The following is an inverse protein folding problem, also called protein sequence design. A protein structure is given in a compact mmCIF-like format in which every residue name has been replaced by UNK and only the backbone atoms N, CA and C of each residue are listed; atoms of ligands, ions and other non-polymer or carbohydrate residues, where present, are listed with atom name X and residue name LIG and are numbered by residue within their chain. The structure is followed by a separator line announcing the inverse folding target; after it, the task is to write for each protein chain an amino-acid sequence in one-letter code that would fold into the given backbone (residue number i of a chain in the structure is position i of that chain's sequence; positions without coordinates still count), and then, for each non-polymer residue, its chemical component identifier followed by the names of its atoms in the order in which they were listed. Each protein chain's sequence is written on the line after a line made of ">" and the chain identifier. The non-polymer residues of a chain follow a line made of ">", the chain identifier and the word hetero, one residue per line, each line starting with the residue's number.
data_IF_568743957392
#
_entry.id   IF_568743957392
#
_cell.length_a   1.000
_cell.length_b   1.000
_cell.length_c   1.000
_cell.angle_alpha   90.00
_cell.angle_beta   90.00
_cell.angle_gamma   90.00
#
_symmetry.space_group_name_H-M   'P 1'
#
loop_
_entity.id
_entity.type
_entity.pdbx_description
1 polymer ?
#
# COMPACT_ATOMS: atom_id res chain seq x y z
N UNK A 1 -5.71 13.53 17.26
CA UNK A 1 -4.68 13.50 16.67
C UNK A 1 -4.93 13.41 14.91
N UNK A 2 -4.54 13.62 13.73
CA UNK A 2 -4.73 13.64 12.97
C UNK A 2 -3.27 13.07 12.26
N UNK A 3 -2.93 11.99 12.25
CA UNK A 3 -1.75 11.70 12.12
C UNK A 3 -1.53 11.79 10.32
N UNK A 4 -0.77 13.20 10.24
CA UNK A 4 -0.12 13.50 8.94
C UNK A 4 0.49 12.43 8.25
N UNK A 5 -0.04 11.85 7.36
CA UNK A 5 0.80 10.78 6.65
C UNK A 5 1.43 11.52 5.74
N UNK A 6 2.84 11.34 5.58
CA UNK A 6 4.08 11.91 5.37
C UNK A 6 3.89 12.18 3.94
N UNK A 7 3.55 11.16 3.02
CA UNK A 7 3.19 11.25 1.55
C UNK A 7 1.34 10.90 1.24
N UNK A 8 0.97 11.49 0.19
CA UNK A 8 -0.03 11.72 -0.02
C UNK A 8 -0.45 10.58 -1.17
N UNK A 9 -1.32 9.68 -1.38
CA UNK A 9 -1.61 8.70 -2.57
C UNK A 9 -1.35 9.48 -3.79
N UNK A 10 -0.81 8.44 -4.64
CA UNK A 10 -0.68 9.75 -6.40
C UNK A 10 -1.00 8.69 -7.04
N UNK A 11 -1.35 9.11 -8.33
CA UNK A 11 -2.06 8.33 -9.28
C UNK A 11 -0.65 8.30 -10.84
N UNK A 12 -0.26 6.85 -10.86
CA UNK A 12 0.82 6.46 -11.53
C UNK A 12 0.54 5.69 -12.86
N UNK A 13 0.99 5.95 -13.86
CA UNK A 13 0.36 5.06 -14.75
C UNK A 13 -0.83 4.67 -14.71
N UNK A 14 -1.87 5.62 -14.96
CA UNK A 14 -3.74 5.66 -14.42
C UNK A 14 -3.58 4.50 -13.60
N UNK A 15 -2.65 4.07 -12.35
CA UNK A 15 -3.04 3.14 -11.40
C UNK A 15 -2.61 4.46 -9.57
N UNK A 16 -3.70 3.91 -8.90
CA UNK A 16 -3.76 4.46 -7.74
C UNK A 16 -2.40 3.72 -6.74
N UNK A 17 -1.61 4.50 -6.27
CA UNK A 17 -0.36 4.17 -5.93
C UNK A 17 -0.73 4.83 -4.07
N UNK A 18 -0.51 4.17 -2.86
CA UNK A 18 -1.01 4.38 -1.72
C UNK A 18 0.51 3.86 -1.08
N UNK A 19 0.44 5.06 -0.26
CA UNK A 19 1.70 4.54 0.77
C UNK A 19 0.92 3.08 1.60
N UNK A 20 2.47 2.25 1.48
CA UNK A 20 2.27 0.95 2.03
C UNK A 20 1.90 1.39 3.73
N UNK A 21 2.34 1.69 4.33
CA UNK A 21 2.26 2.73 5.65
C UNK A 21 0.94 3.63 5.93
N UNK A 22 0.40 3.89 5.56
CA UNK A 22 -0.81 4.95 5.35
C UNK A 22 -1.72 3.81 5.29
N UNK A 23 -2.07 2.81 4.57
CA UNK A 23 -2.70 1.61 4.69
C UNK A 23 -2.46 0.74 6.46
N UNK A 24 -1.47 0.83 6.43
CA UNK A 24 -1.71 0.24 7.81
C UNK A 24 -1.98 0.52 9.20
N UNK A 25 -1.13 2.05 8.96
CA UNK A 25 -1.91 2.87 9.97
C UNK A 25 -3.07 2.91 10.45
N UNK A 26 -4.03 3.16 8.94
CA UNK A 26 -5.44 2.81 8.81
C UNK A 26 -5.96 1.52 9.32
N UNK A 27 -5.61 0.37 9.15
CA UNK A 27 -6.31 -0.72 9.29
C UNK A 27 -5.84 -1.00 11.09
N UNK A 28 -4.89 -0.59 11.18
CA UNK A 28 -4.16 -1.22 12.43
C UNK A 28 -2.78 -2.46 11.90
N UNK A 29 -2.88 -2.76 11.00
CA UNK A 29 -1.59 -3.63 10.09
C UNK A 29 -0.23 -2.73 10.46
N UNK A 30 0.71 -4.14 10.64
CA UNK A 30 2.08 -3.96 10.93
C UNK A 30 2.73 -3.85 9.46
N UNK A 31 3.74 -3.02 9.17
CA UNK A 31 4.75 -3.20 7.91
C UNK A 31 6.13 -2.93 8.22
N UNK A 32 6.73 -4.46 7.57
CA UNK A 32 7.88 -4.47 7.90
C UNK A 32 8.97 -4.29 6.68
N UNK A 33 9.78 -3.57 6.79
CA UNK A 33 10.54 -3.29 5.24
C UNK A 33 12.03 -3.87 5.35
N UNK A 34 12.00 -5.24 4.53
CA UNK A 34 13.31 -5.48 4.28
C UNK A 34 14.19 -5.11 2.98
N UNK A 35 15.47 -4.23 3.77
CA UNK A 35 16.47 -3.74 2.83
C UNK A 35 16.98 -4.84 2.06
N UNK A 36 17.82 -5.43 2.42
CA UNK A 36 18.15 -6.78 1.63
C UNK A 36 17.55 -7.58 0.41
N UNK A 37 16.58 -7.82 0.51
CA UNK A 37 15.72 -8.20 -0.19
C UNK A 37 14.73 -7.59 -1.01
N UNK A 38 14.43 -6.12 -0.84
CA UNK A 38 14.05 -5.10 -0.87
C UNK A 38 12.10 -5.65 -1.45
N UNK A 39 12.05 -5.89 0.43
CA UNK A 39 10.52 -6.76 0.43
C UNK A 39 10.15 -6.48 1.28
N UNK A 40 8.58 -5.92 1.10
CA UNK A 40 8.07 -5.35 2.17
C UNK A 40 6.88 -6.49 2.69
N UNK A 41 6.65 -6.68 4.10
CA UNK A 41 5.70 -7.47 4.46
C UNK A 41 4.49 -6.59 4.96
N UNK A 42 3.50 -7.01 5.24
CA UNK A 42 2.74 -6.59 6.06
C UNK A 42 1.67 -6.97 6.56
N UNK A 43 1.15 -7.39 7.59
CA UNK A 43 0.39 -8.03 8.77
C UNK A 43 -0.77 -6.82 9.32
N UNK A 44 -2.15 -7.88 9.10
CA UNK A 44 -3.51 -7.76 9.59
C UNK A 44 -3.95 -8.68 9.69
N UNK A 45 -4.19 -8.53 11.10
CA UNK A 45 -5.14 -9.66 11.93
C UNK A 45 -4.40 -11.20 11.68
N UNK A 46 -3.51 -10.85 11.63
CA UNK A 46 -2.83 -12.31 11.31
C UNK A 46 -2.89 -13.14 9.69
N UNK A 47 -3.03 -12.13 9.07
CA UNK A 47 -3.09 -12.41 7.63
C UNK A 47 -2.01 -11.33 7.23
N UNK A 48 -0.28 -12.21 6.58
CA UNK A 48 0.50 -11.98 6.00
C UNK A 48 0.53 -11.62 4.88
N UNK A 49 1.33 -10.53 4.01
CA UNK A 49 1.43 -10.79 2.62
C UNK A 49 2.81 -10.07 2.64
N UNK A 50 3.45 -10.53 1.41
CA UNK A 50 5.12 -10.02 1.37
C UNK A 50 4.93 -9.43 -0.35
N UNK A 51 5.89 -8.18 -0.60
CA UNK A 51 5.70 -8.18 -2.08
C UNK A 51 7.21 -7.55 -1.89
N UNK A 52 7.93 -7.67 -3.01
CA UNK A 52 9.01 -7.05 -3.81
C UNK A 52 9.12 -5.98 -4.44
N UNK A 53 10.10 -4.75 -4.43
CA UNK A 53 9.58 -3.75 -4.88
C UNK A 53 10.34 -3.98 -6.93
N UNK A 54 10.22 -3.21 -7.30
CA UNK A 54 10.23 -3.27 -9.05
C UNK A 54 10.16 -4.39 -9.64
N UNK A 55 9.41 -5.91 -8.83
CA UNK A 55 8.93 -6.97 -8.89
C UNK A 55 7.25 -7.04 -9.22
N UNK A 56 6.94 -7.16 -10.54
CA UNK A 56 5.50 -7.57 -11.64
C UNK A 56 5.25 -8.82 -10.78
N UNK A 57 4.39 -9.02 -10.17
CA UNK A 57 3.46 -10.08 -9.86
C UNK A 57 2.73 -10.30 -11.32
N UNK A 58 2.72 -11.94 -11.36
CA UNK A 58 1.50 -11.66 -12.51
C UNK A 58 -0.24 -11.60 -12.19
N UNK A 59 -0.34 -11.41 -11.05
CA UNK A 59 -1.29 -10.88 -10.91
C UNK A 59 -2.24 -9.60 -10.89
N UNK A 60 -0.87 -9.25 -11.10
CA UNK A 60 -0.75 -7.20 -10.94
C UNK A 60 -0.21 -6.26 -11.99
N UNK A 61 -1.29 -5.86 -12.70
CA UNK A 61 -0.50 -5.35 -13.62
C UNK A 61 0.51 -4.28 -13.42
N UNK A 62 0.60 -3.67 -11.83
CA UNK A 62 1.77 -2.16 -11.46
C UNK A 62 2.29 -3.01 -10.17
N UNK A 63 3.58 -2.99 -10.32
CA UNK A 63 5.00 -3.37 -9.43
C UNK A 63 4.60 -2.23 -7.90
N UNK A 64 4.71 -2.32 -6.96
CA UNK A 64 5.14 -1.74 -6.32
C UNK A 64 6.55 -0.58 -6.51
N UNK A 65 6.47 0.40 -5.96
CA UNK A 65 7.35 0.87 -6.12
C UNK A 65 7.80 2.41 -5.31
N UNK A 66 9.02 2.67 -4.87
CA UNK A 66 9.85 3.32 -3.66
C UNK A 66 9.16 4.90 -4.71
N UNK A 67 9.14 5.65 -4.18
CA UNK A 67 8.62 6.95 -4.65
C UNK A 67 9.46 8.05 -3.34
N UNK A 68 9.86 9.27 -3.10
CA UNK A 68 10.39 9.92 -2.60
C UNK A 68 11.03 9.14 -0.56
N UNK A 69 11.39 8.16 -0.65
CA UNK A 69 11.62 7.19 0.55
C UNK A 69 10.64 6.58 0.96
N UNK A 70 9.56 6.24 0.09
CA UNK A 70 8.35 6.03 1.00
C UNK A 70 8.21 4.96 -0.35
N UNK A 71 7.55 3.72 0.12
CA UNK A 71 6.52 2.60 -0.60
C UNK A 71 6.17 3.06 -0.84
N UNK A 72 5.26 2.72 -2.51
CA UNK A 72 3.94 2.88 -2.89
C UNK A 72 3.46 2.17 -3.48
N UNK A 73 2.52 1.32 -2.83
CA UNK A 73 1.86 0.17 -3.24
C UNK A 73 0.54 0.36 -3.83
N UNK A 74 0.08 -0.39 -5.06
CA UNK A 74 -1.43 -0.08 -5.95
C UNK A 74 -2.42 -0.85 -4.75
N UNK A 75 -2.99 0.53 -4.75
CA UNK A 75 -4.49 -0.01 -4.33
C UNK A 75 -4.95 -1.20 -4.11
N UNK A 76 -5.12 -2.21 -4.92
CA UNK A 76 -5.56 -3.50 -5.22
C UNK A 76 -5.00 -3.94 -4.66
N UNK A 77 -3.93 -4.31 -4.53
CA UNK A 77 -2.46 -5.41 -4.17
C UNK A 77 -3.34 -5.62 -2.31
N UNK A 78 -3.29 -4.83 -1.85
CA UNK A 78 -3.71 -4.58 -0.29
C UNK A 78 -5.23 -4.81 0.08
N UNK A 79 -5.86 -4.58 -1.09
CA UNK A 79 -7.10 -5.22 -1.00
C UNK A 79 -7.49 -6.29 -1.58
N UNK A 80 -7.10 -7.06 -2.45
CA UNK A 80 -7.22 -8.57 -2.72
C UNK A 80 -6.67 -9.15 -2.01
N UNK A 81 -5.44 -8.82 -1.49
CA UNK A 81 -4.56 -9.95 -0.18
C UNK A 81 -5.04 -9.96 1.07
N UNK A 82 -4.91 -8.66 1.48
CA UNK A 82 -5.67 -8.58 2.87
C UNK A 82 -6.90 -8.32 3.04
N UNK A 83 -7.60 -8.61 1.77
CA UNK A 83 -9.70 -8.69 1.89
C UNK A 83 -10.10 -7.63 2.64
N UNK A 84 -9.07 -6.64 2.71
CA UNK A 84 -9.72 -5.03 3.11
C UNK A 84 -10.58 -4.27 1.95
N UNK A 85 -11.19 -3.84 1.96
CA UNK A 85 -12.00 -2.67 0.42
C UNK A 85 -11.20 -1.52 0.67
N UNK A 86 -10.41 -1.17 0.82
CA UNK A 86 -9.23 0.18 0.07
C UNK A 86 -10.02 0.84 -1.26
N UNK A 87 -10.54 2.21 -0.55
CA UNK A 87 -11.05 2.84 -1.90
C UNK A 87 -10.39 3.92 -1.87
N UNK A 88 -10.07 4.50 -2.93
CA UNK A 88 -9.15 6.07 -2.98
C UNK A 88 -10.23 6.87 -3.60
N UNK A 89 -10.28 8.23 -2.65
CA UNK A 89 -10.98 9.34 -3.38
C UNK A 89 -10.13 10.24 -3.55
N UNK A 90 -9.68 10.39 -5.16
CA UNK A 90 -8.87 11.11 -6.00
C UNK A 90 -9.24 12.97 -5.86
N UNK A 91 -10.64 13.04 -5.79
CA UNK A 91 -10.99 14.45 -5.53
C UNK A 91 -11.00 14.76 -4.03
N UNK A 92 -10.92 13.79 -2.89
CA UNK A 92 -10.67 14.52 -1.98
C UNK A 92 -9.54 13.89 -1.57
N UNK A 93 -8.54 14.07 -2.24
CA UNK A 93 -7.37 13.05 -1.56
C UNK A 93 -7.35 12.10 -0.15
N UNK A 94 -8.39 11.48 -0.43
CA UNK A 94 -8.83 10.32 0.73
C UNK A 94 -8.83 9.23 0.28
N UNK A 95 -8.31 8.25 1.04
CA UNK A 95 -8.43 6.27 1.37
C UNK A 95 -9.47 6.58 1.92
N UNK A 96 -10.78 5.51 1.88
CA UNK A 96 -11.38 4.66 2.91
C UNK A 96 -11.17 3.52 2.62
N UNK A 97 -10.90 2.86 4.01
CA UNK A 97 -10.80 1.51 4.17
C UNK A 97 -12.16 0.76 4.60
N UNK A 98 -13.10 -0.39 3.83
CA UNK A 98 -14.38 -0.75 4.21
C UNK A 98 -14.01 -1.95 4.78
N UNK A 99 -14.00 -2.32 6.06
CA UNK A 99 -13.77 -3.80 6.70
C UNK A 99 -15.56 -4.51 6.55
#
# INVERSE_FOLDING_TARGET
>A
ETKANDVAPKIINNRTMVPVRFIAENLGAEVTWNVETREVTIELDGQKMSMVIDKQMAEFDTPPMILEGRTLVPVRYVSEKLGANVMWFPKEKKVQIVK
#
